data_IF_014548853566
#
_entry.id   IF_014548853566
#
_cell.length_a   1.000
_cell.length_b   1.000
_cell.length_c   1.000
_cell.angle_alpha   90.00
_cell.angle_beta   90.00
_cell.angle_gamma   90.00
#
_symmetry.space_group_name_H-M   'P 1'
#
loop_
_entity.id
_entity.type
_entity.pdbx_description
1 polymer ?
#
# COMPACT_ATOMS: atom_id res chain seq x y z
N UNK A 1 -20.91 14.67 5.64
CA UNK A 1 -19.67 14.29 6.80
C UNK A 1 -18.47 14.32 5.52
N UNK A 2 -17.48 14.67 5.77
CA UNK A 2 -16.33 13.72 4.95
C UNK A 2 -15.33 13.34 5.86
N UNK A 3 -14.75 12.28 5.78
CA UNK A 3 -13.28 11.16 7.06
C UNK A 3 -12.64 11.79 6.09
N UNK A 4 -11.09 12.05 6.77
CA UNK A 4 -10.11 11.66 6.50
C UNK A 4 -8.87 11.16 7.27
N UNK A 5 -8.06 9.95 6.64
CA UNK A 5 -7.68 9.64 7.64
C UNK A 5 -6.30 8.18 6.55
N UNK A 6 -5.52 7.57 7.44
CA UNK A 6 -5.13 6.16 6.97
C UNK A 6 -6.24 5.64 6.58
N UNK A 7 -5.71 4.75 5.75
CA UNK A 7 -6.75 2.98 5.34
C UNK A 7 -6.76 1.79 6.55
N UNK A 8 -5.50 2.29 7.38
CA UNK A 8 -5.43 0.97 8.65
C UNK A 8 -6.35 1.27 9.57
N UNK A 9 -6.35 2.91 10.33
CA UNK A 9 -7.44 3.46 10.83
C UNK A 9 -8.60 3.38 10.48
N UNK A 10 -9.43 3.85 9.25
CA UNK A 10 -10.47 4.05 8.91
C UNK A 10 -11.18 2.83 8.88
N UNK A 11 -10.31 1.89 8.44
CA UNK A 11 -10.64 0.15 8.66
C UNK A 11 -10.72 -0.46 9.60
N UNK A 12 -10.37 -0.02 11.00
CA UNK A 12 -10.63 -0.39 12.20
C UNK A 12 -11.85 0.75 12.69
N UNK A 13 -12.10 1.09 12.75
CA UNK A 13 -13.09 2.15 12.56
C UNK A 13 -14.25 1.12 11.90
N UNK A 14 -14.01 1.06 10.66
CA UNK A 14 -15.44 0.09 10.04
C UNK A 14 -15.63 -1.01 10.30
N UNK A 15 -14.74 -1.54 11.06
CA UNK A 15 -14.95 -2.88 11.74
C UNK A 15 -15.73 -2.60 13.12
N UNK A 16 -15.41 -1.72 13.57
CA UNK A 16 -16.11 -1.60 15.01
C UNK A 16 -17.41 -0.77 14.09
N UNK A 17 -17.67 -0.29 13.90
CA UNK A 17 -19.24 -0.04 13.16
C UNK A 17 -20.06 -1.10 12.53
N UNK A 18 -19.60 -2.03 11.92
CA UNK A 18 -20.04 -3.25 11.32
C UNK A 18 -20.34 -4.02 13.11
N UNK A 19 -19.13 -4.48 13.77
CA UNK A 19 -19.52 -5.36 14.68
C UNK A 19 -20.34 -4.88 15.94
N UNK A 20 -20.34 -4.05 15.71
CA UNK A 20 -21.86 -3.08 16.65
C UNK A 20 -22.79 -2.40 15.91
N UNK A 21 -23.45 -3.07 15.13
CA UNK A 21 -24.47 -2.65 14.31
C UNK A 21 -24.53 -1.22 14.18
N UNK A 22 -23.77 -0.72 14.39
CA UNK A 22 -23.54 1.05 14.07
C UNK A 22 -23.96 1.53 12.72
N UNK A 23 -24.74 2.51 12.89
CA UNK A 23 -24.99 3.44 11.46
C UNK A 23 -24.58 4.84 11.29
N UNK A 24 -23.00 5.27 10.52
CA UNK A 24 -22.82 6.34 10.29
C UNK A 24 -23.59 7.41 9.21
N UNK A 25 -24.84 8.09 9.69
CA UNK A 25 -25.58 8.63 8.98
C UNK A 25 -24.81 9.87 7.94
N UNK A 26 -25.15 10.03 6.79
CA UNK A 26 -24.52 11.15 6.09
C UNK A 26 -23.04 11.56 5.80
N UNK A 27 -22.16 10.37 5.60
CA UNK A 27 -20.54 10.00 4.99
C UNK A 27 -20.71 10.15 3.78
N UNK A 28 -20.17 11.47 3.21
CA UNK A 28 -20.72 11.72 1.93
C UNK A 28 -19.39 11.15 0.49
N UNK A 29 -18.31 11.09 1.57
CA UNK A 29 -16.81 10.49 0.97
C UNK A 29 -15.71 10.40 1.99
N UNK A 30 -14.87 9.21 1.70
CA UNK A 30 -14.11 9.20 2.33
C UNK A 30 -12.56 9.31 1.37
N UNK A 31 -11.60 10.16 2.18
CA UNK A 31 -10.13 10.36 1.48
C UNK A 31 -9.56 9.46 2.42
N UNK A 32 -8.68 8.42 1.37
CA UNK A 32 -7.49 7.89 2.27
C UNK A 32 -5.89 8.93 1.80
N UNK A 33 -5.01 8.26 2.39
CA UNK A 33 -3.48 8.85 2.57
C UNK A 33 -2.88 7.94 3.29
N UNK A 34 -1.69 8.39 2.91
CA UNK A 34 -0.26 8.05 3.54
C UNK A 34 0.11 6.91 4.38
N UNK A 35 -0.89 5.48 3.50
CA UNK A 35 -1.05 4.67 3.89
C UNK A 35 -1.59 4.03 2.26
N UNK A 36 -0.60 3.15 2.10
CA UNK A 36 -1.49 1.79 0.80
C UNK A 36 -3.21 1.47 0.80
N UNK A 37 -3.92 2.06 0.07
CA UNK A 37 -5.13 1.21 0.07
C UNK A 37 -5.62 0.22 -0.95
N UNK A 38 -5.21 -0.46 -0.02
CA UNK A 38 -5.87 -2.22 -0.98
C UNK A 38 -7.14 -2.37 -1.37
N UNK A 39 -7.37 -3.09 -2.27
CA UNK A 39 -8.57 -3.69 -2.84
C UNK A 39 -9.59 -3.89 -1.97
N UNK A 40 -9.05 -5.13 -1.15
CA UNK A 40 -10.28 -5.64 -0.21
C UNK A 40 -10.47 -4.82 1.20
N UNK A 41 -9.33 -3.69 1.10
CA UNK A 41 -9.92 -2.64 2.38
C UNK A 41 -10.86 -1.48 1.62
N UNK A 42 -10.60 -1.30 0.27
CA UNK A 42 -11.75 0.04 -0.04
C UNK A 42 -13.32 -0.97 -0.38
N UNK A 43 -13.44 -2.25 -0.52
CA UNK A 43 -14.44 -2.79 -0.87
C UNK A 43 -14.94 -2.71 0.42
N UNK A 44 -14.81 -3.31 1.69
CA UNK A 44 -15.18 -3.16 3.01
C UNK A 44 -15.30 -1.78 3.80
N UNK A 45 -14.63 -0.88 3.15
CA UNK A 45 -14.82 0.58 3.83
C UNK A 45 -16.20 1.43 2.91
N UNK A 46 -16.14 0.78 1.54
CA UNK A 46 -17.54 1.51 0.63
C UNK A 46 -18.67 0.31 1.14
N UNK A 47 -18.46 -0.47 1.65
CA UNK A 47 -19.55 -1.44 2.19
C UNK A 47 -20.22 -1.20 3.58
N UNK A 48 -18.88 -0.31 4.54
CA UNK A 48 -19.74 0.09 5.93
C UNK A 48 -20.46 1.17 6.32
N UNK A 49 -19.64 1.89 4.88
CA UNK A 49 -19.81 3.42 5.15
C UNK A 49 -20.81 4.03 4.10
N UNK A 50 -20.68 3.24 3.03
CA UNK A 50 -21.89 3.21 1.56
C UNK A 50 -21.64 4.41 1.38
N UNK A 51 -20.06 4.74 0.72
CA UNK A 51 -19.77 5.87 0.20
C UNK A 51 -18.38 5.65 -0.79
N UNK A 52 -18.41 6.57 -1.37
CA UNK A 52 -16.75 6.50 -1.88
C UNK A 52 -15.91 6.21 -1.43
N UNK A 53 -14.57 5.97 -1.73
CA UNK A 53 -13.33 6.05 -0.96
C UNK A 53 -12.65 6.39 -2.13
N UNK A 54 -11.91 7.83 -1.68
CA UNK A 54 -10.93 8.24 -2.37
C UNK A 54 -9.43 8.49 -2.27
N UNK A 55 -8.93 7.54 -3.17
CA UNK A 55 -6.90 7.81 -2.33
C UNK A 55 -6.45 8.64 -2.89
N UNK A 56 -5.17 9.31 -2.09
CA UNK A 56 -4.34 10.54 -2.43
C UNK A 56 -3.30 10.19 -2.25
N UNK A 57 -2.01 10.27 -3.11
CA UNK A 57 -0.91 10.12 -3.00
C UNK A 57 -0.34 11.37 -3.13
N UNK A 58 1.02 11.22 -1.76
CA UNK A 58 1.79 12.39 -1.31
C UNK A 58 2.55 11.89 -0.29
N UNK A 59 3.63 12.93 -0.02
CA UNK A 59 4.34 12.81 1.43
C UNK A 59 4.64 13.69 1.98
N UNK A 60 5.02 13.99 2.85
CA UNK A 60 5.57 15.27 4.01
C UNK A 60 6.09 16.48 2.77
N UNK A 61 7.39 16.25 1.99
CA UNK A 61 7.86 16.71 1.26
C UNK A 61 6.68 17.04 0.14
N UNK A 62 5.92 16.68 -0.54
CA UNK A 62 5.41 16.95 -1.54
C UNK A 62 3.81 16.44 -1.09
N UNK A 63 2.74 17.64 -0.25
CA UNK A 63 1.63 16.75 0.03
C UNK A 63 0.48 16.57 -0.92
N UNK A 64 0.67 16.98 -2.27
CA UNK A 64 -0.19 16.66 -3.32
C UNK A 64 0.34 16.17 -4.68
N UNK A 65 0.52 14.91 -4.81
CA UNK A 65 1.20 14.39 -5.69
C UNK A 65 0.10 13.75 -6.91
N UNK A 66 -0.75 13.17 -6.22
CA UNK A 66 -1.55 12.89 -7.03
C UNK A 66 -3.48 12.48 -6.33
N UNK A 67 -4.16 12.52 -6.86
CA UNK A 67 -5.79 12.63 -6.17
C UNK A 67 -6.54 11.43 -7.33
N UNK A 68 -7.41 10.86 -6.84
CA UNK A 68 -8.04 9.70 -6.94
C UNK A 68 -9.68 10.76 -7.79
N UNK A 69 -10.32 10.24 -8.87
CA UNK A 69 -11.59 11.20 -8.87
C UNK A 69 -12.67 9.91 -8.72
N UNK A 70 -13.84 10.32 -8.96
CA UNK A 70 -14.98 9.69 -8.88
C UNK A 70 -15.28 8.65 -9.82
N UNK A 71 -14.36 8.26 -10.93
CA UNK A 71 -14.24 7.26 -11.90
C UNK A 71 -13.01 6.54 -11.52
N UNK A 72 -12.30 6.55 -10.51
CA UNK A 72 -11.42 5.67 -10.13
C UNK A 72 -9.53 6.07 -10.57
N UNK A 73 -10.08 7.01 -11.28
CA UNK A 73 -8.38 7.41 -12.12
C UNK A 73 -7.16 8.07 -10.75
N UNK A 74 -6.66 7.79 -10.99
CA UNK A 74 -5.74 8.64 -10.30
C UNK A 74 -4.89 9.82 -10.97
N UNK A 75 -5.20 11.12 -10.19
CA UNK A 75 -4.71 11.69 -11.47
C UNK A 75 -3.20 12.94 -10.69
N UNK A 76 -2.52 12.63 -11.56
CA UNK A 76 -1.26 14.11 -11.17
C UNK A 76 -1.39 15.53 -11.12
N UNK A 77 -1.59 16.35 -9.64
CA UNK A 77 -2.07 16.95 -9.28
C UNK A 77 -0.95 17.82 -10.02
N UNK A 78 -0.87 17.75 -11.29
CA UNK A 78 0.29 19.19 -11.87
C UNK A 78 0.49 20.73 -11.93
N UNK A 79 -0.59 21.26 -11.17
CA UNK A 79 -0.64 22.61 -10.80
C UNK A 79 0.14 23.14 -9.65
N UNK A 80 0.48 21.62 -8.26
CA UNK A 80 1.36 21.42 -7.30
C UNK A 80 2.33 21.25 -7.14
N UNK A 81 2.67 19.88 -8.54
CA UNK A 81 4.13 19.30 -8.28
C UNK A 81 4.11 18.82 -10.03
N UNK A 82 5.40 19.46 -10.08
CA UNK A 82 5.86 18.28 -11.24
C UNK A 82 6.73 16.89 -10.98
N UNK A 83 6.04 16.04 -11.98
CA UNK A 83 6.07 14.68 -11.79
C UNK A 83 6.85 14.57 -12.79
N UNK A 84 7.91 13.32 -12.54
CA UNK A 84 8.74 12.68 -13.06
C UNK A 84 8.76 10.92 -13.04
N UNK A 85 8.83 10.06 -14.04
CA UNK A 85 8.96 8.92 -14.51
C UNK A 85 10.21 8.82 -14.87
N UNK A 86 11.08 8.08 -13.91
CA UNK A 86 12.30 7.93 -14.50
C UNK A 86 12.61 6.04 -14.51
N UNK A 87 13.24 5.89 -15.60
CA UNK A 87 13.47 4.30 -15.73
C UNK A 87 14.58 3.80 -14.75
N UNK A 88 14.23 2.58 -14.36
CA UNK A 88 15.28 2.21 -13.01
C UNK A 88 15.08 0.63 -13.27
N UNK A 89 16.28 -0.37 -13.45
CA UNK A 89 16.48 -1.22 -13.89
C UNK A 89 15.88 -2.24 -12.82
N UNK A 90 15.75 -1.56 -11.51
CA UNK A 90 14.85 -2.71 -10.54
C UNK A 90 13.80 -2.31 -10.15
N UNK A 91 12.52 -1.47 -11.12
CA UNK A 91 11.29 -1.22 -11.24
C UNK A 91 10.64 -2.69 -11.31
N UNK A 92 9.53 -2.69 -10.51
CA UNK A 92 8.58 -3.87 -10.71
C UNK A 92 8.06 -3.61 -11.64
N UNK A 93 7.80 -4.67 -12.92
CA UNK A 93 7.35 -4.62 -13.80
C UNK A 93 7.55 -2.84 -15.19
N UNK A 94 6.09 -2.76 -15.42
CA UNK A 94 6.54 -1.38 -15.97
C UNK A 94 6.17 -0.22 -14.96
N UNK A 95 6.73 -0.25 -14.00
CA UNK A 95 7.02 0.93 -13.18
C UNK A 95 8.16 1.75 -13.17
N UNK A 96 7.88 2.89 -12.84
CA UNK A 96 9.27 3.80 -12.74
C UNK A 96 9.26 4.42 -11.60
N UNK A 97 10.88 5.34 -10.98
CA UNK A 97 11.28 5.94 -9.96
C UNK A 97 10.32 7.10 -10.11
N UNK A 98 9.30 7.41 -8.95
CA UNK A 98 8.66 8.74 -9.28
C UNK A 98 9.81 9.99 -8.56
N UNK A 99 9.68 10.68 -9.29
CA UNK A 99 10.81 11.70 -9.17
C UNK A 99 9.73 13.28 -8.71
N UNK A 100 9.77 14.32 -8.14
CA UNK A 100 8.69 15.00 -7.50
C UNK A 100 9.49 16.31 -7.14
N UNK A 101 9.35 17.42 -8.24
CA UNK A 101 9.37 18.81 -7.73
C UNK A 101 8.19 19.55 -7.40
N UNK A 102 8.17 19.69 -5.96
CA UNK A 102 6.88 20.90 -5.56
C UNK A 102 7.17 22.08 -6.06
N UNK A 103 5.68 22.61 -6.46
CA UNK A 103 5.84 24.14 -7.19
C UNK A 103 5.76 25.37 -6.40
N UNK A 104 5.30 24.90 -5.29
CA UNK A 104 4.75 25.26 -3.88
C UNK A 104 5.65 25.98 -2.89
N UNK A 105 6.74 25.23 -2.26
CA UNK A 105 7.56 24.94 -1.38
C UNK A 105 8.84 25.89 -1.91
N UNK A 106 8.80 27.20 -1.62
CA UNK A 106 9.42 28.22 -1.76
C UNK A 106 10.73 27.95 -0.56
N UNK A 107 10.26 27.78 0.40
CA UNK A 107 10.75 27.64 2.00
C UNK A 107 11.94 26.96 2.10
N UNK A 108 11.74 26.11 1.18
CA UNK A 108 12.63 24.48 1.35
C UNK A 108 12.08 24.04 0.19
N UNK A 109 12.63 24.07 -1.08
CA UNK A 109 12.53 23.49 -2.46
C UNK A 109 13.33 22.48 -2.42
N UNK A 110 12.27 21.60 -2.46
CA UNK A 110 12.85 19.88 -3.22
C UNK A 110 12.65 19.95 -4.97
N UNK A 111 14.07 20.15 -5.66
CA UNK A 111 14.42 20.13 -6.76
C UNK A 111 14.69 18.08 -7.48
N UNK A 112 13.68 17.88 -8.27
CA UNK A 112 14.34 16.61 -8.61
C UNK A 112 14.12 15.13 -7.51
N UNK A 113 13.24 15.92 -6.30
CA UNK A 113 13.37 14.96 -5.11
C UNK A 113 13.05 13.02 -5.47
N UNK A 114 14.16 12.32 -5.41
CA UNK A 114 13.77 10.71 -5.59
C UNK A 114 12.49 10.76 -4.61
N UNK A 115 11.54 10.07 -4.30
CA UNK A 115 10.70 10.00 -3.36
C UNK A 115 10.38 8.82 -2.71
N UNK A 116 11.54 7.89 -3.23
CA UNK A 116 11.40 6.22 -2.91
C UNK A 116 10.17 5.67 -3.19
N UNK A 117 9.55 5.85 -4.07
CA UNK A 117 8.04 5.20 -4.62
C UNK A 117 8.42 4.82 -6.00
N UNK A 118 7.61 3.72 -6.33
CA UNK A 118 7.03 3.26 -7.97
C UNK A 118 6.33 3.37 -8.27
N UNK A 119 5.79 3.87 -9.46
CA UNK A 119 4.59 4.31 -10.25
C UNK A 119 4.39 4.11 -11.38
N UNK A 120 3.31 3.72 -12.22
CA UNK A 120 2.65 3.57 -13.67
C UNK A 120 2.60 4.67 -14.19
N UNK A 121 2.89 5.44 -15.54
CA UNK A 121 2.26 6.33 -16.03
C UNK A 121 1.48 6.05 -16.96
N UNK A 122 0.54 6.44 -17.07
CA UNK A 122 -0.78 5.95 -17.79
C UNK A 122 -1.25 6.72 -18.72
N UNK A 123 -0.95 6.09 -20.03
CA UNK A 123 -1.65 6.88 -21.66
C UNK A 123 -3.14 7.13 -21.89
N UNK A 124 -3.73 6.72 -20.91
CA UNK A 124 -5.33 6.69 -20.93
C UNK A 124 -5.40 7.72 -20.94
N UNK A 125 -6.90 8.51 -21.19
CA UNK A 125 -7.64 9.03 -20.79
C UNK A 125 -9.07 8.73 -19.50
N UNK A 126 -9.04 9.75 -18.32
CA UNK A 126 -10.28 9.73 -17.36
C UNK A 126 -11.21 9.97 -18.02
N UNK A 127 -12.07 8.88 -17.95
CA UNK A 127 -14.25 9.06 -18.29
C UNK A 127 -14.49 10.26 -17.50
N UNK A 128 -13.98 10.90 -16.17
CA UNK A 128 -13.94 12.30 -15.60
C UNK A 128 -14.20 13.10 -16.28
N UNK A 129 -13.62 13.78 -17.48
CA UNK A 129 -13.34 14.53 -18.48
C UNK A 129 -12.05 15.55 -17.38
N UNK A 130 -11.22 15.10 -16.72
CA UNK A 130 -10.10 16.13 -16.18
C UNK A 130 -9.20 15.58 -17.36
N UNK A 131 -8.61 17.35 -17.31
CA UNK A 131 -7.20 16.96 -18.49
C UNK A 131 -5.65 16.49 -17.82
N UNK A 132 -5.99 15.82 -16.45
CA UNK A 132 -4.87 15.70 -15.95
C UNK A 132 -4.38 14.22 -16.04
N UNK A 133 -2.90 14.00 -16.13
CA UNK A 133 -2.26 13.00 -16.76
C UNK A 133 -2.74 11.47 -15.29
N UNK A 134 -2.95 10.49 -15.92
CA UNK A 134 -3.13 9.95 -15.09
C UNK A 134 -1.84 8.93 -14.90
N UNK A 135 -2.28 8.52 -13.45
CA UNK A 135 -1.00 7.48 -12.90
C UNK A 135 -1.44 5.88 -12.14
N UNK A 136 -0.69 5.13 -12.08
CA UNK A 136 -0.89 3.79 -11.13
C UNK A 136 0.19 3.46 -10.40
N UNK A 137 -0.26 3.78 -8.43
CA UNK A 137 0.57 3.76 -7.87
C UNK A 137 0.72 2.19 -8.20
N UNK A 138 2.00 1.41 -7.94
CA UNK A 138 2.41 -0.01 -7.43
C UNK A 138 2.29 -0.27 -6.11
N UNK A 139 2.29 -1.50 -5.39
CA UNK A 139 2.51 -1.61 -4.55
C UNK A 139 4.20 -1.72 -3.89
N UNK A 140 4.77 -1.16 -2.83
CA UNK A 140 5.31 -0.94 -2.85
C UNK A 140 6.42 -0.14 -2.88
N UNK A 141 7.44 0.42 -1.72
CA UNK A 141 8.11 1.49 -2.19
C UNK A 141 9.37 0.79 -3.13
N UNK A 142 10.87 1.69 -2.88
CA UNK A 142 12.07 1.57 -2.94
C UNK A 142 12.11 0.35 -2.29
N UNK A 143 12.27 0.86 -1.05
CA UNK A 143 12.57 -0.19 0.18
C UNK A 143 11.86 -1.13 0.76
N UNK A 144 10.64 -1.57 0.09
CA UNK A 144 9.75 -2.32 0.47
C UNK A 144 10.26 -3.66 -0.40
N UNK A 145 11.33 -3.80 -0.59
CA UNK A 145 12.05 -5.28 -1.22
C UNK A 145 12.94 -5.98 -0.41
N UNK A 146 13.16 -7.18 -0.23
CA UNK A 146 13.58 -8.26 0.69
C UNK A 146 14.98 -8.49 0.04
N UNK A 147 16.14 -8.21 0.48
CA UNK A 147 17.67 -8.44 -0.21
C UNK A 147 17.62 -9.82 0.42
N UNK A 148 17.69 -11.01 -0.69
CA UNK A 148 18.15 -12.56 -0.87
C UNK A 148 19.59 -12.73 -0.68
N UNK A 149 20.01 -14.15 -0.18
CA UNK A 149 21.19 -14.75 -0.56
C UNK A 149 21.67 -14.32 -2.27
N UNK A 150 22.70 -14.35 -2.57
CA UNK A 150 23.63 -14.17 -3.67
C UNK A 150 22.74 -12.63 -4.77
N UNK A 151 22.60 -11.71 -3.51
CA UNK A 151 21.97 -10.22 -3.81
C UNK A 151 20.85 -10.37 -4.72
N UNK A 152 19.97 -11.42 -4.98
CA UNK A 152 18.40 -11.40 -5.57
C UNK A 152 17.92 -10.85 -4.54
N UNK A 153 16.89 -10.27 -5.12
CA UNK A 153 15.62 -9.44 -4.46
C UNK A 153 14.14 -9.61 -5.26
N UNK A 154 13.95 -10.03 -3.94
CA UNK A 154 12.23 -9.92 -4.09
C UNK A 154 11.20 -9.30 -3.76
N UNK A 155 10.33 -8.71 -4.67
CA UNK A 155 9.83 -7.61 -4.41
C UNK A 155 8.64 -8.10 -3.37
N UNK A 156 8.32 -7.57 -2.58
CA UNK A 156 6.97 -7.06 -1.27
C UNK A 156 5.72 -7.45 -2.02
N UNK A 157 5.97 -6.76 -3.27
CA UNK A 157 4.57 -6.95 -3.54
C UNK A 157 3.90 -8.26 -4.04
N UNK A 158 4.54 -9.23 -4.03
CA UNK A 158 4.31 -10.83 -4.38
C UNK A 158 4.04 -11.37 -3.38
N UNK A 159 4.48 -10.89 -2.09
CA UNK A 159 3.94 -11.79 -0.55
C UNK A 159 3.02 -10.81 -0.73
N UNK A 160 2.95 -9.53 -0.69
CA UNK A 160 1.20 -8.78 -0.45
C UNK A 160 -0.21 -9.52 -0.94
N UNK A 161 -0.17 -9.49 -2.51
CA UNK A 161 -0.86 -10.15 -2.67
C UNK A 161 -1.16 -11.68 -2.47
N UNK A 162 -0.58 -12.36 -2.03
CA UNK A 162 -0.76 -13.54 -1.52
C UNK A 162 -1.84 -13.73 -0.32
N UNK A 163 -1.22 -12.54 0.61
CA UNK A 163 -1.57 -12.41 2.28
C UNK A 163 -3.05 -11.67 2.27
N UNK A 164 -3.05 -10.80 1.47
CA UNK A 164 -4.54 -9.25 0.87
C UNK A 164 -5.72 -9.91 0.88
N UNK A 165 -5.72 -11.61 -0.45
CA UNK A 165 -6.71 -11.63 -0.26
C UNK A 165 -7.42 -12.85 0.55
N UNK A 166 -6.80 -12.84 2.14
CA UNK A 166 -7.13 -14.21 2.81
C UNK A 166 -8.29 -13.39 3.66
N UNK A 167 -9.44 -13.68 3.65
CA UNK A 167 -10.46 -12.48 3.92
C UNK A 167 -10.20 -12.85 5.33
N UNK A 168 -10.28 -13.79 6.23
CA UNK A 168 -9.98 -13.77 7.66
C UNK A 168 -9.00 -13.09 8.04
N UNK A 169 -7.64 -12.54 7.66
CA UNK A 169 -6.70 -11.74 7.83
C UNK A 169 -7.02 -10.24 8.21
N UNK A 170 -7.32 -9.84 9.47
CA UNK A 170 -7.34 -8.43 9.62
C UNK A 170 -6.34 -7.31 9.34
N UNK A 171 -5.06 -7.38 9.58
CA UNK A 171 -4.00 -7.06 9.31
C UNK A 171 -2.46 -7.97 9.67
N UNK A 172 -1.40 -7.44 8.32
CA UNK A 172 -0.18 -8.26 8.12
C UNK A 172 0.97 -7.54 8.20
N UNK A 173 2.34 -8.37 8.63
CA UNK A 173 3.48 -7.40 8.40
C UNK A 173 4.39 -8.06 7.78
N UNK A 174 5.65 -7.84 6.95
CA UNK A 174 6.52 -9.30 6.78
C UNK A 174 7.58 -8.42 7.68
N UNK A 175 8.72 -9.22 8.09
CA UNK A 175 9.42 -8.67 9.09
C UNK A 175 11.00 -9.84 8.51
N UNK A 176 11.88 -8.79 7.84
CA UNK A 176 13.28 -9.75 6.72
C UNK A 176 14.13 -9.81 8.40
N UNK A 177 14.07 -10.67 8.74
CA UNK A 177 14.96 -10.99 9.58
C UNK A 177 16.58 -10.95 9.67
N UNK A 178 16.59 -12.09 8.09
CA UNK A 178 18.22 -11.78 7.30
C UNK A 178 17.78 -12.14 5.93
N UNK A 179 18.86 -12.49 5.30
CA UNK A 179 19.04 -12.91 3.91
C UNK A 179 17.84 -13.89 3.53
N UNK A 180 17.56 -14.78 4.50
CA UNK A 180 16.60 -16.16 4.23
C UNK A 180 15.16 -16.11 4.84
N UNK A 181 15.60 -15.69 6.17
CA UNK A 181 14.40 -15.53 7.13
C UNK A 181 13.23 -14.22 7.02
N UNK A 182 12.40 -14.38 6.79
CA UNK A 182 11.13 -13.42 6.95
C UNK A 182 9.85 -14.08 7.78
N UNK A 183 9.27 -13.08 8.69
CA UNK A 183 8.76 -13.02 9.71
C UNK A 183 7.33 -12.64 9.31
N UNK A 184 5.90 -13.54 8.90
CA UNK A 184 5.08 -12.91 8.50
C UNK A 184 4.12 -12.93 9.67
N UNK A 185 4.13 -11.73 10.49
CA UNK A 185 3.26 -11.56 11.26
C UNK A 185 1.47 -11.15 10.84
N UNK A 186 0.78 -12.03 11.42
CA UNK A 186 -0.80 -12.06 11.37
C UNK A 186 -1.57 -11.38 12.63
N UNK A 187 -2.34 -10.84 12.02
CA UNK A 187 -3.30 -10.30 13.14
C UNK A 187 -4.61 -10.64 12.20
N UNK A 188 -5.05 -11.72 13.03
CA UNK A 188 -6.75 -12.52 12.80
C UNK A 188 -7.79 -11.62 12.80
N UNK A 189 -8.90 -11.42 12.03
CA UNK A 189 -10.32 -11.28 12.45
C UNK A 189 -10.61 -12.26 12.94
N UNK A 190 -12.24 -12.05 13.65
CA UNK A 190 -13.11 -12.98 14.04
C UNK A 190 -13.94 -14.30 13.15
N UNK A 191 -13.71 -14.13 11.86
CA UNK A 191 -13.97 -14.87 10.85
C UNK A 191 -12.50 -15.58 10.32
N UNK A 192 -11.25 -15.43 10.83
CA UNK A 192 -10.55 -16.41 10.60
C UNK A 192 -10.85 -17.81 11.07
N UNK A 193 -10.70 -19.00 9.62
CA UNK A 193 -11.09 -20.09 9.44
C UNK A 193 -9.59 -20.96 8.94
N UNK A 194 -10.06 -22.20 8.82
CA UNK A 194 -8.85 -23.01 9.04
C UNK A 194 -8.39 -23.17 7.19
N UNK A 195 -9.21 -22.50 6.37
CA UNK A 195 -8.89 -22.38 5.34
C UNK A 195 -8.13 -21.44 4.95
N UNK A 196 -7.86 -19.95 5.33
CA UNK A 196 -7.63 -19.06 6.01
C UNK A 196 -5.81 -19.83 5.88
N UNK A 197 -5.95 -20.24 7.21
CA UNK A 197 -4.63 -20.98 7.90
C UNK A 197 -4.36 -22.03 6.76
N UNK A 198 -4.88 -22.39 5.64
CA UNK A 198 -3.83 -23.64 5.06
C UNK A 198 -3.54 -22.56 3.82
N UNK A 199 -4.35 -21.65 3.31
CA UNK A 199 -3.95 -20.69 2.13
C UNK A 199 -2.30 -19.52 2.86
N UNK A 200 -2.40 -19.83 3.91
CA UNK A 200 -1.62 -18.58 4.48
C UNK A 200 0.20 -20.00 4.22
N UNK A 201 -0.14 -21.19 4.96
CA UNK A 201 0.71 -21.52 4.66
C UNK A 201 1.31 -22.29 3.28
N UNK A 202 0.38 -21.91 2.14
CA UNK A 202 0.95 -22.50 0.88
C UNK A 202 1.41 -21.33 0.33
N UNK A 203 2.07 -20.05 0.94
CA UNK A 203 2.82 -19.15 0.77
C UNK A 203 3.97 -19.48 0.32
N UNK A 204 4.55 -20.56 1.28
CA UNK A 204 6.01 -20.96 0.95
C UNK A 204 6.27 -21.96 -0.68
N UNK A 205 5.21 -22.47 -0.17
CA UNK A 205 4.80 -23.63 -1.17
C UNK A 205 5.07 -22.50 -2.91
N UNK A 206 4.31 -21.61 -2.93
CA UNK A 206 3.60 -20.62 -3.85
C UNK A 206 4.92 -20.03 -4.38
N UNK A 207 5.99 -19.64 -3.33
CA UNK A 207 7.06 -19.25 -3.66
C UNK A 207 7.95 -19.82 -4.32
N UNK A 208 8.53 -21.18 -3.77
CA UNK A 208 8.83 -22.25 -4.61
C UNK A 208 8.73 -22.73 -5.60
N UNK A 209 7.50 -22.61 -6.47
CA UNK A 209 7.16 -22.45 -7.54
C UNK A 209 7.88 -21.73 -8.84
N UNK A 210 7.35 -20.62 -8.10
CA UNK A 210 8.20 -18.85 -8.55
C UNK A 210 9.64 -19.10 -9.17
N UNK A 211 10.36 -20.03 -8.84
CA UNK A 211 11.62 -19.96 -8.80
C UNK A 211 12.73 -18.47 -8.09
N UNK A 212 11.95 -18.09 -7.13
CA UNK A 212 12.42 -17.00 -6.54
C UNK A 212 13.61 -17.62 -5.44
N UNK A 213 14.54 -16.74 -4.95
CA UNK A 213 15.63 -17.24 -3.98
C UNK A 213 14.81 -17.90 -2.64
N UNK A 214 15.27 -18.43 -2.24
CA UNK A 214 15.16 -19.36 -0.79
C UNK A 214 15.10 -18.53 0.31
N UNK A 215 13.78 -18.43 0.55
CA UNK A 215 13.00 -17.84 1.68
C UNK A 215 12.41 -18.68 2.41
N UNK A 216 12.54 -18.66 3.49
CA UNK A 216 11.50 -19.17 4.38
C UNK A 216 10.60 -18.12 5.24
N UNK A 217 9.35 -18.59 4.80
CA UNK A 217 8.20 -17.33 5.51
C UNK A 217 8.16 -18.05 6.79
N UNK A 218 8.23 -17.32 8.10
CA UNK A 218 7.64 -18.26 9.37
C UNK A 218 6.45 -17.53 9.47
N UNK A 219 5.56 -17.87 9.95
CA UNK A 219 3.46 -17.24 10.60
C UNK A 219 3.57 -16.77 11.76
N UNK A 220 3.56 -15.99 12.19
CA UNK A 220 3.45 -15.42 13.36
C UNK A 220 1.94 -15.48 13.71
N UNK A 221 1.42 -15.31 14.78
CA UNK A 221 0.06 -14.82 14.81
C UNK A 221 -0.19 -14.02 15.86
N UNK A 222 -0.17 -12.81 15.62
CA UNK A 222 0.05 -11.46 17.02
C UNK A 222 -1.62 -10.76 17.29
N UNK A 223 -1.52 -10.10 18.46
CA UNK A 223 -2.82 -9.28 18.57
C UNK A 223 -2.43 -7.77 17.87
N UNK A 224 -0.97 -7.29 18.29
CA UNK A 224 -0.64 -6.33 17.40
C UNK A 224 0.80 -5.91 16.88
N UNK A 225 0.73 -5.14 16.06
CA UNK A 225 1.96 -4.72 15.48
C UNK A 225 2.72 -3.74 16.36
N UNK A 226 4.64 -3.67 16.43
CA UNK A 226 5.42 -2.67 17.34
C UNK A 226 4.79 -1.08 16.00
N UNK A 227 4.03 0.01 16.54
CA UNK A 227 4.16 1.07 16.06
C UNK A 227 5.10 1.97 15.81
N UNK A 228 5.55 1.93 14.46
CA UNK A 228 5.91 3.72 14.43
C UNK A 228 6.06 4.83 14.98
N UNK A 229 6.96 5.06 15.77
CA UNK A 229 6.92 6.77 16.23
C UNK A 229 5.72 7.62 15.33
N UNK A 230 5.50 7.63 14.06
CA UNK A 230 4.25 8.17 13.35
C UNK A 230 3.47 7.39 13.47
N UNK A 231 2.72 6.49 14.17
CA UNK A 231 1.82 6.06 14.48
C UNK A 231 1.21 5.19 12.83
N UNK A 232 1.93 5.03 11.76
CA UNK A 232 1.42 4.42 10.36
C UNK A 232 1.99 2.88 10.63
N UNK A 233 0.80 2.04 9.80
CA UNK A 233 1.68 0.10 9.55
C UNK A 233 2.81 0.56 8.54
N UNK A 234 3.55 -0.22 8.95
CA UNK A 234 4.35 -1.19 7.56
C UNK A 234 4.41 -2.23 7.29
N UNK A 235 3.52 -2.28 6.16
CA UNK A 235 3.52 -3.40 5.81
C UNK A 235 5.06 -4.64 5.72
N UNK A 236 6.25 -3.77 5.46
CA UNK A 236 7.53 -4.04 5.48
C UNK A 236 8.29 -3.46 6.48
N UNK A 237 8.80 -4.68 7.43
CA UNK A 237 10.70 -4.52 7.63
C UNK A 237 11.43 -4.99 7.41
N UNK A 238 12.83 -4.67 7.30
CA UNK A 238 14.11 -5.43 7.21
C UNK A 238 15.21 -5.05 8.00
N UNK A 239 15.54 -6.47 8.77
CA UNK A 239 16.70 -5.54 9.78
C UNK A 239 17.85 -5.79 8.88
N UNK A 240 18.22 -6.26 7.48
CA UNK A 240 19.17 -6.56 6.26
C UNK A 240 19.44 -5.30 6.24
N UNK A 241 20.49 -4.74 5.91
CA UNK A 241 20.43 -3.22 5.47
C UNK A 241 21.08 -3.51 3.73
N UNK A 242 20.50 -3.48 2.83
CA UNK A 242 21.04 -2.52 1.63
C UNK A 242 22.67 -2.44 1.18
#
# INVERSE_FOLDING_TARGET
MFIYGYPSVISDFAHHIVNNNLRLNNVKGIQTSAEQLLDDQRNNLEKAFQCKIYDQYGSRECPGIASECAHGGMHLLTHSSYVEFVDDPEAPGESKKVVVTPLNSYAMPFLRYEIGDYAQPLNSVCSCGRGFPLMRMNIGRLYDRFVCEGGQVLHGTLLVRQVASIPGIKNFQFHQRDLVNIDLNVIRSASFDETDRQKIQAINTNLAALSLPRVAIRVNYVDSFSQTVGGKHRIFISDVRP
#
